data_IF_972794159554
#
_entry.id   IF_972794159554
#
_cell.length_a   1.000
_cell.length_b   1.000
_cell.length_c   1.000
_cell.angle_alpha   90.00
_cell.angle_beta   90.00
_cell.angle_gamma   90.00
#
_symmetry.space_group_name_H-M   'P 1'
#
loop_
_entity.id
_entity.type
_entity.pdbx_description
1 polymer ?
#
# COMPACT_ATOMS: atom_id res chain seq x y z
N UNK A 1 -9.41 13.27 -19.17
CA UNK A 1 -8.10 12.64 -18.45
C UNK A 1 -8.22 11.54 -17.97
N UNK A 2 -7.41 10.82 -18.59
CA UNK A 2 -7.64 9.18 -18.14
C UNK A 2 -7.03 9.13 -16.91
N UNK A 3 -7.32 8.03 -15.66
CA UNK A 3 -6.92 7.97 -14.67
C UNK A 3 -6.20 6.40 -14.16
N UNK A 4 -6.40 6.00 -15.68
CA UNK A 4 -5.51 4.87 -15.84
C UNK A 4 -3.86 4.89 -15.65
N UNK A 5 -3.22 4.41 -14.89
CA UNK A 5 -2.08 3.90 -13.50
C UNK A 5 -2.02 5.12 -12.27
N UNK A 6 -2.79 5.75 -12.72
CA UNK A 6 -2.78 6.56 -11.35
C UNK A 6 -3.30 5.61 -9.98
N UNK A 7 -2.58 5.63 -8.46
CA UNK A 7 -3.09 5.10 -7.58
C UNK A 7 -3.56 5.98 -6.86
N UNK A 8 -5.02 5.18 -5.94
CA UNK A 8 -5.85 5.62 -4.77
C UNK A 8 -6.16 4.87 -3.78
N UNK A 9 -6.47 6.10 -2.92
CA UNK A 9 -6.88 5.08 -1.84
C UNK A 9 -8.66 4.76 -1.37
N UNK A 10 -8.71 4.04 -1.35
CA UNK A 10 -10.16 4.36 -1.04
C UNK A 10 -10.66 4.54 0.64
N UNK A 11 -11.66 5.58 1.18
CA UNK A 11 -11.71 5.82 2.10
C UNK A 11 -12.68 5.20 2.89
N UNK A 12 -13.12 3.50 2.86
CA UNK A 12 -14.14 3.02 3.27
C UNK A 12 -13.14 1.65 4.02
N UNK A 13 -11.82 1.32 3.58
CA UNK A 13 -11.35 0.21 3.98
C UNK A 13 -9.68 -0.11 3.84
N UNK A 14 -9.21 0.96 3.86
CA UNK A 14 -7.63 1.17 3.77
C UNK A 14 -6.98 0.49 2.44
N UNK A 15 -7.98 0.33 1.71
CA UNK A 15 -7.74 -0.16 0.06
C UNK A 15 -7.07 0.75 -0.90
N UNK A 16 -5.15 0.25 -0.74
CA UNK A 16 -4.41 0.98 -1.61
C UNK A 16 -4.55 0.33 -3.18
N UNK A 17 -4.44 0.95 -4.10
CA UNK A 17 -4.49 0.31 -5.71
C UNK A 17 -4.23 1.19 -7.18
N UNK A 18 -3.48 0.80 -8.01
CA UNK A 18 -3.49 1.54 -9.25
C UNK A 18 -4.59 1.33 -9.88
N UNK A 19 -5.21 2.26 -10.42
CA UNK A 19 -5.81 2.76 -11.51
C UNK A 19 -5.97 1.59 -13.18
N UNK A 20 -6.59 0.87 -13.08
CA UNK A 20 -6.84 -0.37 -14.03
C UNK A 20 -8.01 -0.08 -15.33
N UNK A 21 -9.18 0.79 -15.00
CA UNK A 21 -10.26 0.77 -15.61
C UNK A 21 -11.10 1.50 -15.30
N UNK A 22 -12.23 2.00 -15.82
CA UNK A 22 -13.22 2.98 -15.09
C UNK A 22 -14.57 2.27 -15.65
N UNK A 23 -15.71 2.75 -14.77
CA UNK A 23 -17.03 2.11 -15.45
C UNK A 23 -18.34 3.42 -14.80
N UNK A 24 -18.91 3.16 -15.80
CA UNK A 24 -20.49 4.06 -15.18
C UNK A 24 -21.15 2.73 -15.00
N UNK A 25 -22.09 3.11 -14.65
CA UNK A 25 -23.95 2.15 -13.67
C UNK A 25 -24.48 2.73 -14.78
N UNK A 26 -25.35 2.17 -14.96
CA UNK A 26 -26.78 2.04 -15.61
C UNK A 26 -27.09 3.62 -15.39
N UNK A 27 -27.00 3.92 -14.12
CA UNK A 27 -27.67 4.91 -13.43
C UNK A 27 -26.79 6.24 -13.93
N UNK A 28 -26.31 6.42 -14.03
CA UNK A 28 -24.85 7.51 -14.91
C UNK A 28 -24.01 7.95 -13.42
N UNK A 29 -23.56 6.79 -12.40
CA UNK A 29 -22.47 6.92 -11.73
C UNK A 29 -21.40 6.16 -12.26
N UNK A 30 -20.23 7.32 -11.63
CA UNK A 30 -19.08 6.92 -12.07
C UNK A 30 -18.10 6.45 -10.73
N UNK A 31 -17.51 5.01 -11.70
CA UNK A 31 -16.48 4.63 -10.27
C UNK A 31 -15.07 3.90 -11.28
N UNK A 32 -13.94 3.85 -10.44
CA UNK A 32 -12.73 3.53 -10.86
C UNK A 32 -12.40 1.69 -10.36
N UNK A 33 -11.75 1.08 -11.08
CA UNK A 33 -11.52 -0.21 -10.92
C UNK A 33 -10.11 -0.46 -10.50
N UNK A 34 -9.52 -0.42 -9.04
CA UNK A 34 -8.31 -0.78 -8.37
C UNK A 34 -7.49 -1.90 -8.66
N UNK A 35 -6.59 -2.19 -9.01
CA UNK A 35 -5.76 -3.39 -8.55
C UNK A 35 -5.33 -2.72 -6.87
N UNK A 36 -5.00 -3.78 -6.33
CA UNK A 36 -4.61 -3.39 -4.97
C UNK A 36 -2.97 -3.66 -5.21
N UNK A 37 -2.51 -2.99 -4.32
CA UNK A 37 -1.19 -2.77 -4.22
C UNK A 37 -0.84 -4.38 -3.60
N UNK A 38 0.54 -5.03 -4.74
CA UNK A 38 0.86 -6.29 -3.65
C UNK A 38 0.23 -7.56 -4.09
N UNK A 39 -0.98 -7.68 -4.52
CA UNK A 39 -1.89 -8.35 -4.13
C UNK A 39 -2.72 -8.67 -5.55
N UNK A 40 -3.07 -10.19 -5.88
CA UNK A 40 -3.76 -10.04 -7.14
C UNK A 40 -5.39 -9.64 -6.58
N UNK A 41 -5.75 -8.72 -6.03
CA UNK A 41 -6.67 -8.74 -5.79
C UNK A 41 -7.45 -6.94 -6.67
N UNK A 42 -8.56 -7.05 -7.33
CA UNK A 42 -8.92 -6.17 -7.86
C UNK A 42 -10.41 -6.00 -7.37
N UNK A 43 -10.76 -4.22 -6.87
CA UNK A 43 -11.88 -3.76 -6.25
C UNK A 43 -12.41 -2.90 -6.78
N UNK A 44 -13.68 -2.05 -7.30
CA UNK A 44 -14.36 -1.82 -7.77
C UNK A 44 -15.03 -0.41 -6.78
N UNK A 45 -14.91 0.89 -6.83
CA UNK A 45 -15.33 1.82 -6.29
C UNK A 45 -16.08 2.89 -6.78
N UNK A 46 -16.81 3.52 -6.12
CA UNK A 46 -17.12 4.76 -6.92
C UNK A 46 -16.46 6.14 -6.76
N UNK A 47 -16.21 6.67 -7.55
CA UNK A 47 -14.80 7.85 -8.07
C UNK A 47 -15.25 8.60 -6.78
N UNK A 48 -16.17 9.10 -6.08
CA UNK A 48 -16.47 9.94 -4.83
C UNK A 48 -16.01 8.91 -3.40
N UNK A 49 -15.61 7.93 -3.51
CA UNK A 49 -15.04 7.43 -2.01
C UNK A 49 -13.38 6.56 -2.48
N UNK A 50 -12.77 7.55 -3.19
CA UNK A 50 -11.63 7.62 -4.04
C UNK A 50 -10.53 9.31 -3.87
N UNK A 51 -9.70 8.90 -2.66
CA UNK A 51 -8.55 9.71 -3.05
C UNK A 51 -7.30 9.62 -3.98
N UNK A 52 -7.10 10.16 -4.47
CA UNK A 52 -6.06 10.12 -5.69
C UNK A 52 -4.72 10.35 -4.42
N UNK A 53 -3.44 9.15 -4.93
CA UNK A 53 -2.27 9.37 -3.84
C UNK A 53 -0.93 9.06 -4.68
N UNK A 54 -0.23 9.53 -4.51
CA UNK A 54 1.16 9.66 -5.22
C UNK A 54 1.55 8.19 -5.66
N UNK A 55 2.06 8.11 -6.60
CA UNK A 55 3.04 6.50 -7.46
C UNK A 55 3.94 5.91 -6.55
N UNK A 56 3.76 4.94 -6.42
CA UNK A 56 5.23 4.42 -5.48
C UNK A 56 6.54 4.28 -6.34
N UNK A 57 7.53 4.82 -6.28
CA UNK A 57 8.84 4.24 -6.95
C UNK A 57 8.78 2.93 -7.01
N UNK A 58 9.69 2.51 -8.29
CA UNK A 58 9.35 1.39 -8.17
C UNK A 58 11.16 0.68 -8.25
N UNK A 59 11.13 -0.48 -6.96
CA UNK A 59 11.94 -1.61 -7.00
C UNK A 59 13.26 -0.78 -6.44
N UNK A 60 14.11 0.06 -6.09
CA UNK A 60 15.12 0.32 -5.78
C UNK A 60 14.71 1.16 -3.77
N UNK A 61 15.71 0.91 -3.21
CA UNK A 61 16.05 1.37 -1.39
C UNK A 61 15.80 2.77 -1.86
N UNK A 62 14.85 3.75 -0.61
CA UNK A 62 15.35 4.61 -0.95
C UNK A 62 14.75 5.33 0.45
N UNK A 63 15.64 6.81 0.91
CA UNK A 63 16.15 7.16 2.49
C UNK A 63 14.73 7.13 2.99
N UNK A 64 13.96 6.46 4.37
CA UNK A 64 13.42 6.45 4.66
C UNK A 64 11.96 7.66 5.09
N UNK A 65 12.46 8.81 5.16
CA UNK A 65 11.73 10.22 5.42
C UNK A 65 10.82 10.34 3.89
N UNK A 66 11.45 9.43 2.89
CA UNK A 66 10.61 10.02 1.26
C UNK A 66 9.46 9.20 1.38
N UNK A 67 9.81 7.68 2.58
CA UNK A 67 8.24 6.84 3.03
C UNK A 67 7.04 7.12 2.57
N UNK A 68 5.95 6.29 1.95
CA UNK A 68 5.24 6.74 2.00
C UNK A 68 4.03 6.58 3.43
N UNK A 69 3.48 7.43 3.35
CA UNK A 69 2.69 8.29 4.73
C UNK A 69 1.24 8.04 4.27
N UNK A 70 0.68 7.46 3.74
CA UNK A 70 -0.92 7.10 2.79
C UNK A 70 -1.27 5.63 3.84
N UNK A 71 -0.39 4.90 4.46
CA UNK A 71 -0.61 3.98 5.03
C UNK A 71 -0.78 2.12 4.24
N UNK A 72 -0.05 2.78 2.70
CA UNK A 72 0.28 1.80 2.10
C UNK A 72 1.33 0.69 2.80
N UNK A 73 1.29 -0.22 2.44
CA UNK A 73 2.84 -0.98 2.73
C UNK A 73 3.84 -1.29 2.03
N UNK A 74 4.93 -1.04 2.64
CA UNK A 74 6.52 -1.64 2.32
C UNK A 74 7.39 -2.09 3.00
N UNK A 75 8.69 -2.48 2.29
CA UNK A 75 9.30 -3.11 2.84
C UNK A 75 10.40 -2.21 3.43
N UNK A 76 11.27 -1.85 4.42
CA UNK A 76 11.61 -1.31 5.52
C UNK A 76 13.40 -2.22 5.82
N UNK A 77 14.02 -1.19 5.73
CA UNK A 77 15.43 -1.17 6.24
C UNK A 77 16.05 -0.90 7.79
N UNK A 78 16.43 -1.12 8.97
CA UNK A 78 16.85 -0.64 9.68
C UNK A 78 18.11 -0.66 10.75
N UNK A 79 18.36 0.34 11.27
CA UNK A 79 20.01 0.71 11.86
C UNK A 79 21.02 -0.93 12.82
N UNK A 80 19.96 -1.43 12.39
CA UNK A 80 20.64 -2.76 13.45
C UNK A 80 21.05 -4.00 11.68
N UNK A 81 20.55 -3.62 10.73
CA UNK A 81 20.46 -4.45 9.65
C UNK A 81 19.40 -5.70 9.49
N UNK A 82 18.13 -5.10 10.23
CA UNK A 82 17.34 -5.75 10.08
C UNK A 82 16.18 -5.81 9.01
N UNK A 83 15.69 -6.73 8.36
CA UNK A 83 14.47 -6.25 7.54
C UNK A 83 13.43 -6.39 7.74
N UNK A 84 12.49 -5.10 7.86
CA UNK A 84 10.81 -5.39 7.91
C UNK A 84 10.06 -5.50 6.87
N UNK A 85 9.38 -6.48 7.03
CA UNK A 85 8.35 -6.18 5.55
C UNK A 85 7.21 -6.14 6.57
N UNK A 86 6.08 -5.57 5.15
CA UNK A 86 4.37 -5.48 5.16
C UNK A 86 4.64 -4.27 6.06
N UNK A 87 5.70 -3.39 6.54
CA UNK A 87 5.85 -1.76 7.12
C UNK A 87 4.56 -0.77 6.96
N UNK A 88 4.23 -0.44 7.51
CA UNK A 88 3.62 0.73 7.14
C UNK A 88 3.11 1.81 8.14
N UNK A 89 2.90 3.34 7.65
CA UNK A 89 3.00 4.32 8.24
C UNK A 89 1.30 4.48 9.15
N UNK A 90 1.30 4.55 10.13
CA UNK A 90 0.01 5.15 11.06
C UNK A 90 -0.15 6.51 11.35
N UNK A 91 -0.83 7.09 10.34
CA UNK A 91 -1.21 8.37 11.17
C UNK A 91 -2.24 8.79 12.56
N UNK A 92 -2.72 7.54 13.01
CA UNK A 92 -3.49 7.19 14.17
C UNK A 92 -2.11 7.68 15.31
N UNK A 93 -1.55 6.62 15.16
CA UNK A 93 -0.02 6.31 15.80
C UNK A 93 1.00 6.91 16.03
N UNK A 94 1.16 8.09 14.95
CA UNK A 94 2.06 8.90 14.55
C UNK A 94 3.69 7.94 14.09
N UNK A 95 3.48 6.53 13.65
CA UNK A 95 4.71 6.02 13.49
C UNK A 95 4.34 4.97 12.82
N UNK A 96 5.71 4.24 12.38
CA UNK A 96 5.99 2.94 11.47
C UNK A 96 5.51 1.93 12.10
N UNK A 97 4.39 1.07 12.27
CA UNK A 97 3.95 -0.08 12.03
C UNK A 97 4.41 -1.43 11.25
N UNK A 98 4.92 -2.38 11.79
CA UNK A 98 5.07 -3.62 11.42
C UNK A 98 4.62 -4.86 11.73
N UNK A 99 3.87 -6.31 10.74
CA UNK A 99 3.35 -7.24 11.19
C UNK A 99 3.55 -8.14 11.83
N UNK A 100 3.73 -8.25 12.99
CA UNK A 100 4.39 -8.99 14.22
C UNK A 100 3.37 -9.79 14.63
N UNK A 101 4.09 -10.61 16.23
CA UNK A 101 3.43 -11.58 16.75
C UNK A 101 3.27 -10.69 17.92
N UNK A 102 2.53 -9.83 18.55
CA UNK A 102 2.54 -9.38 20.01
C UNK A 102 2.10 -10.33 20.80
N UNK A 103 1.90 -9.65 22.33
CA UNK A 103 1.40 -10.29 23.16
C UNK A 103 0.67 -11.56 23.18
N UNK A 104 1.06 -12.69 24.06
CA UNK A 104 0.08 -13.71 23.93
C UNK A 104 -0.34 -14.10 22.39
N UNK A 105 0.79 -14.83 21.51
CA UNK A 105 0.56 -15.11 20.27
C UNK A 105 -0.26 -14.25 19.51
N UNK A 106 -0.52 -13.06 19.43
CA UNK A 106 -1.83 -12.51 18.79
C UNK A 106 -0.95 -11.82 17.72
N UNK A 107 -1.46 -11.96 15.99
CA UNK A 107 -0.54 -11.12 14.85
C UNK A 107 -1.86 -9.89 14.62
N UNK A 108 -0.62 -9.14 15.27
CA UNK A 108 -1.18 -7.74 15.50
C UNK A 108 -0.17 -6.43 14.16
N UNK A 109 -0.55 -5.55 14.33
CA UNK A 109 0.52 -4.05 14.00
C UNK A 109 0.56 -3.47 15.09
N UNK A 110 2.50 -3.96 15.49
CA UNK A 110 3.45 -3.43 16.37
C UNK A 110 3.67 -2.02 15.97
N UNK A 111 4.67 -1.29 16.78
CA UNK A 111 5.20 -0.58 16.64
C UNK A 111 6.62 -1.09 16.36
N UNK A 112 7.39 -0.33 14.89
CA UNK A 112 8.66 -1.15 14.70
C UNK A 112 9.39 -0.28 15.94
N UNK A 113 10.54 -1.22 16.36
CA UNK A 113 10.83 -0.77 17.66
C UNK A 113 12.30 -0.41 17.04
N UNK A 114 13.04 -0.60 15.73
CA UNK A 114 14.36 0.48 15.82
C UNK A 114 13.91 1.44 14.65
N UNK A 115 15.31 1.95 14.57
CA UNK A 115 15.02 3.76 13.33
C UNK A 115 15.09 2.55 12.08
N UNK A 116 14.83 2.95 11.34
CA UNK A 116 14.14 2.41 9.98
C UNK A 116 15.28 3.82 9.06
N UNK A 117 16.34 3.23 8.21
CA UNK A 117 16.81 3.94 7.37
C UNK A 117 16.24 4.00 5.81
N UNK A 118 15.92 2.91 5.04
CA UNK A 118 15.61 2.93 4.22
C UNK A 118 14.27 1.96 3.34
N UNK A 119 13.54 2.02 2.39
CA UNK A 119 12.16 1.74 2.43
C UNK A 119 12.33 1.37 0.95
N UNK A 120 11.37 0.07 0.58
CA UNK A 120 11.22 -0.18 -0.99
C UNK A 120 9.85 -0.10 -0.83
N UNK A 121 9.23 -0.57 -2.44
CA UNK A 121 8.16 -0.92 -2.34
C UNK A 121 8.00 -2.30 -2.03
N UNK A 122 6.75 -2.81 -1.45
CA UNK A 122 6.80 -4.53 -2.02
C UNK A 122 7.03 -4.89 -3.03
N UNK A 123 8.03 -5.30 -3.44
CA UNK A 123 7.95 -6.31 -4.52
C UNK A 123 6.91 -6.77 -5.18
N UNK A 124 6.66 -6.85 -6.41
CA UNK A 124 5.65 -7.59 -7.65
C UNK A 124 5.89 -9.03 -7.47
N UNK A 125 4.82 -9.69 -6.96
CA UNK A 125 4.84 -11.15 -7.06
C UNK A 125 5.37 -11.52 -8.81
N UNK A 126 5.94 -12.63 -8.20
CA UNK A 126 6.29 -13.08 -9.92
C UNK A 126 5.68 -13.31 -10.62
N UNK A 127 5.75 -12.90 -11.76
CA UNK A 127 4.47 -13.32 -12.88
C UNK A 127 4.37 -14.83 -12.91
N UNK A 128 2.82 -15.40 -12.38
CA UNK A 128 2.91 -16.99 -12.50
C UNK A 128 3.46 -17.44 -13.98
N UNK A 129 4.73 -17.77 -14.51
CA UNK A 129 4.84 -19.18 -15.68
C UNK A 129 3.72 -20.35 -15.20
N UNK A 130 2.53 -19.96 -15.50
CA UNK A 130 1.87 -21.17 -15.50
C UNK A 130 1.95 -21.70 -17.02
N UNK A 131 2.23 -22.79 -17.53
CA UNK A 131 2.32 -23.54 -18.89
C UNK A 131 1.10 -24.56 -18.70
#
# INVERSE_FOLDING_TARGET
>A
MTDLGKRFRADCDDFTGTCIGSYTTREGRDGLVLQMDNARVVHVYGRNRLTEIEAQPAGEWMPIDTAPKDGSRFDAWSVNKERHADVKWSARKNCFLEWAVGDFDTCEWVRVQYSLTHWMPVPQPPASTEG
#
